data_IF_043297675332
#
_entry.id   IF_043297675332
#
_cell.length_a   1.000
_cell.length_b   1.000
_cell.length_c   1.000
_cell.angle_alpha   90.00
_cell.angle_beta   90.00
_cell.angle_gamma   90.00
#
_symmetry.space_group_name_H-M   'P 1'
#
loop_
_entity.id
_entity.type
_entity.pdbx_description
1 polymer ?
#
# COMPACT_ATOMS: atom_id res chain seq x y z
N UNK A 1 10.01 -5.27 -5.60
CA UNK A 1 10.13 -3.72 -6.04
C UNK A 1 8.34 -3.03 -5.76
N UNK A 2 8.57 -1.51 -5.47
CA UNK A 2 7.27 -0.97 -5.69
C UNK A 2 7.24 -0.13 -6.54
N UNK A 3 6.21 -0.03 -7.22
CA UNK A 3 5.48 1.03 -8.18
C UNK A 3 4.94 2.10 -7.70
N UNK A 4 5.11 3.57 -7.64
CA UNK A 4 4.00 4.32 -7.58
C UNK A 4 2.73 4.36 -8.76
N UNK A 5 1.36 4.01 -8.62
CA UNK A 5 0.59 4.09 -9.76
C UNK A 5 -0.45 5.18 -9.82
N UNK A 6 0.00 5.82 -8.40
CA UNK A 6 -1.30 7.30 -8.54
C UNK A 6 -0.85 7.53 -7.19
N UNK A 7 -1.83 8.19 -7.24
CA UNK A 7 -2.31 9.35 -5.74
C UNK A 7 -3.76 9.50 -5.55
N UNK A 8 -3.82 9.09 -4.13
CA UNK A 8 -4.71 10.03 -3.89
C UNK A 8 -5.65 11.15 -2.74
N UNK A 9 -5.89 12.04 -2.78
CA UNK A 9 -6.17 13.33 -1.88
C UNK A 9 -7.01 12.79 -0.73
N UNK A 10 -6.64 13.09 0.42
CA UNK A 10 -7.44 13.11 1.85
C UNK A 10 -7.72 14.30 2.81
N UNK A 11 -8.63 14.30 2.75
CA UNK A 11 -9.74 15.84 4.01
C UNK A 11 -9.11 15.61 5.11
N UNK A 12 -7.80 15.78 5.87
CA UNK A 12 -8.12 15.89 7.20
C UNK A 12 -8.64 16.54 7.72
N UNK A 13 -8.59 17.31 9.53
CA UNK A 13 -9.02 17.81 10.27
C UNK A 13 -8.45 19.04 10.14
N UNK A 14 -7.49 19.26 9.61
CA UNK A 14 -6.74 20.82 10.10
C UNK A 14 -6.37 20.81 8.51
N UNK A 15 -5.72 20.09 7.65
CA UNK A 15 -5.51 19.91 6.36
C UNK A 15 -5.64 18.70 5.59
N UNK A 16 -5.49 19.52 3.95
CA UNK A 16 -5.42 18.15 2.81
C UNK A 16 -4.43 17.94 2.64
N UNK A 17 -4.29 16.29 2.70
CA UNK A 17 -2.84 15.48 2.46
C UNK A 17 -3.12 14.67 1.78
N UNK A 18 -2.52 14.36 1.14
CA UNK A 18 -2.03 13.01 -0.27
C UNK A 18 -1.30 11.77 0.59
N UNK A 19 -1.90 10.75 -0.32
CA UNK A 19 -1.66 9.30 0.03
C UNK A 19 -1.20 8.86 -1.86
N UNK A 20 0.13 8.41 -1.50
CA UNK A 20 0.50 7.78 -2.70
C UNK A 20 0.13 5.81 -3.16
N UNK A 21 -0.37 5.84 -4.42
CA UNK A 21 -1.12 4.35 -4.62
C UNK A 21 0.64 3.52 -4.98
N UNK A 22 0.59 2.40 -3.93
CA UNK A 22 1.89 1.84 -4.03
C UNK A 22 1.47 0.72 -4.55
N UNK A 23 2.33 -0.09 -5.59
CA UNK A 23 1.82 -1.21 -5.92
C UNK A 23 3.31 -2.08 -6.42
N UNK A 24 2.71 -3.42 -5.86
CA UNK A 24 3.84 -4.50 -5.40
C UNK A 24 4.34 -5.25 -6.78
N UNK A 25 4.92 -6.32 -6.72
CA UNK A 25 5.14 -6.85 -7.81
C UNK A 25 4.30 -7.91 -8.28
N UNK A 26 4.08 -8.71 -9.62
CA UNK A 26 2.85 -9.38 -9.91
C UNK A 26 3.02 -10.52 -9.40
N UNK A 27 1.85 -11.20 -8.97
CA UNK A 27 1.78 -12.24 -8.30
C UNK A 27 0.87 -12.92 -9.24
N UNK A 28 0.65 -14.53 -9.67
CA UNK A 28 -0.54 -15.09 -10.38
C UNK A 28 -0.71 -15.92 -8.97
N UNK A 29 -2.38 -15.98 -9.11
CA UNK A 29 -3.01 -16.41 -7.89
C UNK A 29 -4.20 -17.54 -8.68
N UNK A 30 -4.86 -18.64 -8.31
CA UNK A 30 -5.62 -19.44 -9.51
C UNK A 30 -7.28 -19.35 -8.71
N UNK A 31 -8.22 -18.82 -9.49
CA UNK A 31 -9.56 -18.72 -9.03
C UNK A 31 -9.64 -20.02 -8.17
N UNK A 32 -10.45 -20.10 -7.01
CA UNK A 32 -10.93 -20.77 -6.48
C UNK A 32 -12.43 -21.60 -7.56
N UNK A 33 -13.07 -20.17 -8.26
CA UNK A 33 -14.22 -21.05 -8.83
C UNK A 33 -13.82 -21.40 -9.88
N UNK A 34 -12.57 -20.96 -10.53
CA UNK A 34 -12.43 -21.53 -11.72
C UNK A 34 -11.27 -22.24 -12.40
N UNK A 35 -10.57 -22.52 -11.21
CA UNK A 35 -9.10 -23.10 -11.40
C UNK A 35 -8.04 -22.46 -12.44
N UNK A 36 -8.57 -21.43 -12.94
CA UNK A 36 -7.43 -20.66 -13.40
C UNK A 36 -6.85 -19.61 -13.13
N UNK A 37 -5.38 -19.49 -13.51
CA UNK A 37 -4.46 -18.70 -13.34
C UNK A 37 -4.73 -16.87 -13.46
N UNK A 38 -4.84 -16.43 -12.50
CA UNK A 38 -5.10 -14.70 -12.89
C UNK A 38 -3.73 -14.25 -12.11
N UNK A 39 -3.51 -12.89 -13.05
CA UNK A 39 -1.95 -12.19 -11.86
C UNK A 39 -2.79 -11.20 -11.57
N UNK A 40 -2.41 -10.85 -9.93
CA UNK A 40 -2.81 -10.06 -9.02
C UNK A 40 -1.58 -8.98 -8.61
N UNK A 41 -1.96 -7.78 -7.82
CA UNK A 41 -1.03 -7.21 -7.32
C UNK A 41 -1.46 -6.45 -6.23
N UNK A 42 -0.34 -6.71 -5.00
CA UNK A 42 -0.56 -6.69 -3.51
C UNK A 42 -0.73 -4.65 -3.67
N UNK A 43 -1.41 -3.88 -3.29
CA UNK A 43 -1.72 -2.95 -3.51
C UNK A 43 -1.70 -2.41 -1.86
N UNK A 44 -1.22 -0.85 -1.40
CA UNK A 44 -1.30 -0.23 -0.31
C UNK A 44 -1.35 1.24 -0.64
N UNK A 45 -1.20 1.79 0.48
CA UNK A 45 -1.50 3.48 0.56
C UNK A 45 -0.40 4.02 1.61
N UNK A 46 -0.22 5.07 1.05
CA UNK A 46 1.58 5.73 1.91
C UNK A 46 0.78 6.96 1.97
N UNK A 47 1.31 7.48 2.92
CA UNK A 47 0.74 9.15 3.31
C UNK A 47 2.00 9.81 2.87
N UNK A 48 1.98 10.63 2.69
CA UNK A 48 2.87 11.73 2.19
C UNK A 48 2.51 12.89 2.83
N UNK A 49 3.69 14.07 2.97
CA UNK A 49 3.85 15.10 3.21
C UNK A 49 3.83 16.04 1.96
N UNK A 50 4.04 15.73 0.63
CA UNK A 50 4.19 15.97 -0.92
C UNK A 50 3.09 17.22 -1.19
N UNK A 51 2.96 17.75 -2.23
CA UNK A 51 1.93 18.29 -2.97
C UNK A 51 1.51 17.63 -4.15
N UNK A 52 0.37 18.07 -4.63
CA UNK A 52 -0.25 17.21 -5.66
C UNK A 52 1.07 17.36 -7.12
N UNK A 53 1.89 18.16 -7.20
CA UNK A 53 2.97 18.06 -8.72
C UNK A 53 3.86 17.20 -7.97
N UNK A 54 4.24 17.21 -6.92
CA UNK A 54 5.31 16.47 -6.61
C UNK A 54 4.74 15.06 -6.80
N UNK A 55 3.53 14.35 -6.30
CA UNK A 55 2.25 13.38 -6.39
C UNK A 55 2.70 12.72 -7.95
N UNK A 56 2.19 13.89 -8.56
CA UNK A 56 1.94 13.30 -10.12
C UNK A 56 3.53 12.88 -10.85
N UNK A 57 4.50 14.05 -10.39
CA UNK A 57 6.05 13.63 -10.66
C UNK A 57 6.64 12.30 -10.74
N UNK A 58 6.23 11.56 -9.66
CA UNK A 58 6.37 10.57 -8.71
C UNK A 58 5.45 9.10 -9.05
N UNK A 59 4.64 9.48 -9.84
CA UNK A 59 3.49 8.41 -10.94
C UNK A 59 4.51 7.48 -12.17
N UNK A 60 4.70 6.06 -12.01
CA UNK A 60 5.77 5.17 -12.73
C UNK A 60 7.02 5.29 -11.91
N UNK A 61 7.53 6.16 -10.96
CA UNK A 61 8.38 5.66 -9.89
C UNK A 61 8.62 4.02 -9.25
N UNK A 62 9.88 3.69 -9.56
CA UNK A 62 9.80 2.47 -8.29
C UNK A 62 10.61 2.79 -7.18
N UNK A 63 10.26 2.29 -6.02
CA UNK A 63 10.90 2.24 -4.95
C UNK A 63 11.21 0.95 -3.95
N UNK A 64 12.54 0.71 -3.76
CA UNK A 64 13.57 -0.42 -3.50
C UNK A 64 12.68 -0.81 -1.92
N UNK A 65 11.91 -2.30 -1.76
CA UNK A 65 11.38 -2.51 -1.29
C UNK A 65 10.02 -3.71 -1.93
N UNK A 66 9.11 -4.17 -0.57
CA UNK A 66 8.06 -5.10 -0.97
C UNK A 66 6.97 -4.79 -0.24
N UNK A 67 5.49 -5.38 -0.52
CA UNK A 67 4.33 -4.83 -0.12
C UNK A 67 4.51 -6.54 1.01
N UNK A 68 4.51 -5.89 1.97
CA UNK A 68 4.23 -7.48 3.24
C UNK A 68 2.88 -7.26 4.21
N UNK A 69 2.47 -8.32 4.13
CA UNK A 69 1.37 -8.85 5.04
C UNK A 69 1.35 -8.27 6.49
N UNK A 70 0.96 -7.43 6.80
CA UNK A 70 1.40 -7.46 8.26
C UNK A 70 -0.16 -7.68 9.36
N UNK A 71 0.31 -8.85 10.00
CA UNK A 71 -0.50 -8.80 11.25
C UNK A 71 -1.10 -7.35 12.06
N UNK A 72 -2.26 -7.72 12.20
CA UNK A 72 -2.91 -6.06 13.30
C UNK A 72 -3.80 -6.70 14.08
N UNK A 73 -4.79 -5.87 15.14
CA UNK A 73 -5.96 -5.99 15.80
C UNK A 73 -6.48 -6.20 14.66
N UNK A 74 -7.91 -7.63 14.80
CA UNK A 74 -8.77 -7.92 13.75
C UNK A 74 -9.34 -6.24 14.03
N UNK A 75 -9.81 -5.75 12.46
CA UNK A 75 -10.79 -4.54 12.27
C UNK A 75 -11.73 -5.05 10.94
N UNK A 76 -13.32 -4.48 11.44
CA UNK A 76 -14.01 -4.54 10.55
C UNK A 76 -14.05 -3.40 9.57
N UNK A 77 -13.64 -4.63 8.04
CA UNK A 77 -13.70 -3.48 6.96
C UNK A 77 -15.16 -4.25 6.23
N UNK A 78 -15.32 -3.09 5.89
CA UNK A 78 -16.69 -2.84 4.68
C UNK A 78 -16.13 -3.11 3.37
N UNK A 79 -16.59 -4.11 2.66
CA UNK A 79 -16.01 -4.49 0.82
C UNK A 79 -16.84 -3.36 0.37
N UNK A 80 -15.94 -2.27 -0.45
CA UNK A 80 -16.96 -1.08 -0.95
C UNK A 80 -18.41 -2.29 -1.48
N UNK A 81 -17.68 -3.00 -2.70
CA UNK A 81 -18.67 -3.12 -3.75
C UNK A 81 -19.97 -4.66 -3.39
N UNK A 82 -19.93 -4.85 -1.87
CA UNK A 82 -20.44 -5.98 -1.66
C UNK A 82 -21.29 -5.31 -0.52
N UNK A 83 -21.20 -4.21 0.27
CA UNK A 83 -21.17 -4.28 1.51
C UNK A 83 -21.42 -5.04 2.53
N UNK A 84 -20.16 -6.09 2.64
CA UNK A 84 -19.91 -7.04 3.47
C UNK A 84 -18.90 -6.64 4.33
N UNK A 85 -19.53 -6.64 5.45
CA UNK A 85 -18.25 -6.43 7.06
C UNK A 85 -17.57 -7.40 7.01
N UNK A 86 -16.27 -7.70 6.69
CA UNK A 86 -15.39 -8.86 7.10
C UNK A 86 -14.36 -7.94 7.94
N UNK A 87 -13.96 -9.10 9.07
CA UNK A 87 -12.93 -8.47 10.03
C UNK A 87 -11.84 -9.00 9.34
N UNK A 88 -10.89 -8.30 9.50
CA UNK A 88 -9.10 -8.48 8.86
C UNK A 88 -8.60 -8.08 9.89
N UNK A 89 -7.77 -9.26 10.05
CA UNK A 89 -6.61 -9.12 10.79
C UNK A 89 -5.28 -9.15 10.28
N UNK A 90 -5.10 -8.42 9.51
CA UNK A 90 -3.89 -7.94 8.82
C UNK A 90 -4.36 -6.92 7.98
N UNK A 91 -2.98 -5.91 7.38
CA UNK A 91 -2.91 -4.78 6.38
C UNK A 91 -1.51 -5.04 5.82
N UNK A 92 -1.95 -4.52 4.08
CA UNK A 92 -0.99 -4.16 3.55
C UNK A 92 -0.12 -3.35 4.02
N UNK A 93 1.38 -3.36 4.09
CA UNK A 93 2.27 -2.22 4.52
C UNK A 93 3.42 -2.62 3.52
N UNK A 94 3.75 -1.14 2.71
CA UNK A 94 5.18 -0.81 2.84
C UNK A 94 6.28 -1.63 3.14
N UNK A 95 6.98 -2.30 3.30
CA UNK A 95 8.32 -2.95 4.13
C UNK A 95 9.46 -2.02 2.94
N UNK A 96 10.39 -1.19 3.22
CA UNK A 96 11.79 -1.05 2.68
C UNK A 96 12.15 -1.99 2.83
N UNK A 97 13.19 -2.56 1.55
CA UNK A 97 14.15 -3.30 1.43
C UNK A 97 15.31 -2.60 2.71
N UNK A 98 15.41 -3.46 3.18
CA UNK A 98 16.85 -2.94 4.30
C UNK A 98 18.49 -2.77 3.59
N UNK A 99 18.56 -1.69 2.80
CA UNK A 99 20.02 -1.42 2.85
C UNK A 99 19.90 -0.77 3.91
N UNK A 100 21.21 -1.29 4.80
CA UNK A 100 21.49 -1.01 6.15
C UNK A 100 22.14 0.53 6.15
N UNK A 101 21.27 1.15 6.36
CA UNK A 101 21.06 2.54 6.45
C UNK A 101 20.70 3.06 7.69
N UNK A 102 21.39 2.60 8.80
CA UNK A 102 22.29 3.82 9.79
C UNK A 102 21.57 4.66 10.57
N UNK A 103 19.75 4.98 10.51
CA UNK A 103 19.29 5.92 10.89
C UNK A 103 18.59 5.57 12.46
N UNK A 104 18.80 3.82 12.74
CA UNK A 104 18.09 3.69 13.95
C UNK A 104 18.95 3.83 15.01
N UNK A 105 20.20 4.37 15.46
CA UNK A 105 20.98 4.71 16.32
C UNK A 105 20.99 6.41 16.51
N UNK A 106 19.53 7.22 16.55
CA UNK A 106 19.64 8.56 16.85
C UNK A 106 18.77 8.79 18.31
N UNK A 107 18.41 7.22 19.09
CA UNK A 107 17.12 7.80 19.88
C UNK A 107 17.75 6.38 21.05
N UNK A 108 19.05 6.43 21.82
CA UNK A 108 19.37 5.50 21.99
C UNK A 108 19.99 6.42 23.30
#
# INVERSE_FOLDING_TARGET
MVTITGYEKRQGEQQEFFLLQLQGDIEIVYSQTTGQPYATVRKTLMSTTFNEATCQALIGKQLPGNITKVSTEPYEYTIPETGEVKTLDYRYQYAPEETQTVEEAVFA
#
